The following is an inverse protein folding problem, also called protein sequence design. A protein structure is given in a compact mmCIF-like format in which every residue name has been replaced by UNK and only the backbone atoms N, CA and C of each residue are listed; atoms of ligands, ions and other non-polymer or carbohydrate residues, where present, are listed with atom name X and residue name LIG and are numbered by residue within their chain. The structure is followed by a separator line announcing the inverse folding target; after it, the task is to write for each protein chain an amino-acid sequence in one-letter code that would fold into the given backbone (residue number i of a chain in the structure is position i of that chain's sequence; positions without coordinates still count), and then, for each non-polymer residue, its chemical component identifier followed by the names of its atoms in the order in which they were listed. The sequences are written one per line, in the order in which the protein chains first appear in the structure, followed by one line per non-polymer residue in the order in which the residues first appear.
data_IF_756701138095
#
_entry.id   IF_756701138095
#
_cell.length_a   1.000
_cell.length_b   1.000
_cell.length_c   1.000
_cell.angle_alpha   90.00
_cell.angle_beta   90.00
_cell.angle_gamma   90.00
#
_symmetry.space_group_name_H-M   'P 1'
#
loop_
_entity.id
_entity.type
_entity.pdbx_description
1 polymer ?
#
# COMPACT_ATOMS: atom_id res chain seq x y z
N UNK A 1 39.38 41.32 -36.72
CA UNK A 1 38.36 41.42 -35.59
C UNK A 1 38.29 39.70 -35.14
N UNK A 2 38.92 39.72 -33.80
CA UNK A 2 38.87 38.60 -32.76
C UNK A 2 37.62 38.45 -32.37
N UNK A 3 36.30 37.20 -32.52
CA UNK A 3 35.90 37.21 -31.72
C UNK A 3 36.22 36.82 -30.42
N UNK A 4 35.05 37.66 -29.29
CA UNK A 4 35.54 37.99 -27.85
C UNK A 4 34.50 36.69 -27.58
N UNK A 5 34.93 35.56 -27.27
CA UNK A 5 33.71 34.37 -26.26
C UNK A 5 34.47 33.71 -25.11
N UNK A 6 34.64 34.99 -24.43
CA UNK A 6 35.11 34.30 -23.09
C UNK A 6 33.99 35.09 -21.84
N UNK A 7 32.96 34.64 -22.42
CA UNK A 7 31.36 34.71 -21.42
C UNK A 7 31.89 33.37 -20.20
N UNK A 8 32.67 33.93 -19.55
CA UNK A 8 32.66 33.33 -18.33
C UNK A 8 31.78 33.27 -17.13
N UNK A 9 30.65 32.15 -17.87
CA UNK A 9 28.86 32.22 -17.31
C UNK A 9 29.78 31.60 -16.02
N UNK A 10 29.74 31.79 -14.59
CA UNK A 10 30.09 31.71 -13.59
C UNK A 10 28.90 30.83 -13.04
N UNK A 11 28.86 29.89 -13.44
CA UNK A 11 27.08 28.81 -13.16
C UNK A 11 28.13 28.07 -11.83
N UNK A 12 27.27 28.51 -10.69
CA UNK A 12 27.72 27.14 -9.65
C UNK A 12 25.88 26.49 -9.34
N UNK A 13 26.56 25.19 -9.72
CA UNK A 13 25.91 24.01 -8.86
C UNK A 13 25.53 24.37 -7.10
N UNK A 14 24.38 24.01 -7.31
CA UNK A 14 24.30 23.94 -5.56
C UNK A 14 23.35 22.52 -5.18
N UNK A 15 23.95 21.69 -5.20
CA UNK A 15 22.83 19.82 -5.34
C UNK A 15 22.70 20.24 -3.40
N UNK A 16 21.49 19.77 -3.40
CA UNK A 16 20.49 19.64 -2.26
C UNK A 16 19.94 18.24 -1.87
N UNK A 17 20.54 17.49 -0.98
CA UNK A 17 19.79 16.14 -0.35
C UNK A 17 18.53 16.39 0.64
N UNK A 18 17.99 15.38 0.17
CA UNK A 18 16.38 15.48 0.59
C UNK A 18 16.14 15.31 2.49
N UNK A 19 17.38 15.19 2.97
CA UNK A 19 17.70 15.06 4.34
C UNK A 19 18.37 15.86 4.89
N UNK A 20 18.97 17.27 4.30
CA UNK A 20 19.23 18.29 4.64
C UNK A 20 18.67 19.85 4.47
N UNK A 21 19.22 20.71 4.83
CA UNK A 21 18.81 21.87 5.02
C UNK A 21 18.98 22.40 3.28
N UNK A 22 18.43 22.76 2.45
CA UNK A 22 16.71 23.59 2.60
C UNK A 22 15.75 22.60 2.60
N UNK A 23 15.55 21.13 2.54
CA UNK A 23 14.73 20.39 2.12
C UNK A 23 13.99 20.17 3.64
N UNK A 24 14.92 19.83 4.70
CA UNK A 24 14.79 19.71 5.75
C UNK A 24 13.71 20.90 6.46
N UNK A 25 12.57 21.22 6.55
CA UNK A 25 12.06 22.22 7.28
C UNK A 25 10.55 22.81 5.95
N UNK A 26 11.35 22.66 5.04
CA UNK A 26 10.96 23.40 3.52
C UNK A 26 9.06 23.33 3.79
N UNK A 27 8.62 22.23 4.03
CA UNK A 27 6.99 21.95 4.39
C UNK A 27 6.42 22.82 5.72
N UNK A 28 7.59 23.01 6.62
CA UNK A 28 6.58 23.98 7.84
C UNK A 28 6.94 24.82 7.22
N UNK A 29 8.24 25.68 7.10
CA UNK A 29 8.38 26.73 6.61
C UNK A 29 7.03 27.87 5.41
N UNK A 30 7.03 26.73 4.58
CA UNK A 30 6.24 26.67 3.73
C UNK A 30 4.86 27.05 4.12
N UNK A 31 4.17 26.41 4.58
CA UNK A 31 2.67 26.16 5.62
C UNK A 31 2.58 27.78 6.73
N UNK A 32 3.14 27.49 7.33
CA UNK A 32 3.67 29.25 8.33
C UNK A 32 3.81 30.36 7.24
N UNK A 33 4.36 30.68 6.63
CA UNK A 33 4.45 31.49 5.19
C UNK A 33 3.43 31.83 4.73
N UNK A 34 2.42 30.65 3.98
CA UNK A 34 0.97 30.89 3.45
C UNK A 34 0.22 31.27 4.29
N UNK A 35 0.03 31.06 5.57
CA UNK A 35 -0.56 31.28 6.30
C UNK A 35 -0.08 33.05 7.00
N UNK A 36 0.61 33.46 7.48
CA UNK A 36 1.52 34.64 7.29
C UNK A 36 0.77 35.31 6.23
N UNK A 37 1.15 34.77 4.89
CA UNK A 37 0.62 35.53 3.87
C UNK A 37 -1.62 35.63 3.38
N UNK A 38 -1.70 34.96 3.87
CA UNK A 38 -3.11 34.78 4.36
C UNK A 38 -3.82 35.66 5.51
N UNK A 39 -3.37 35.71 7.00
CA UNK A 39 -3.66 36.67 8.02
C UNK A 39 -3.62 38.17 7.39
N UNK A 40 -4.87 38.61 7.15
CA UNK A 40 -5.22 40.23 6.79
C UNK A 40 -6.40 40.73 7.97
N UNK A 41 -7.32 39.61 8.87
CA UNK A 41 -7.89 40.35 9.38
C UNK A 41 -8.16 39.25 9.91
N UNK A 42 -8.08 39.32 11.71
CA UNK A 42 -9.41 38.39 12.86
C UNK A 42 -8.01 37.05 13.88
N UNK A 43 -7.73 37.80 14.35
CA UNK A 43 -6.60 36.89 15.30
C UNK A 43 -6.73 35.43 16.18
N UNK A 44 -8.30 35.21 16.37
CA UNK A 44 -9.12 33.97 17.36
C UNK A 44 -9.03 32.63 16.60
N UNK A 45 -8.72 32.85 15.15
CA UNK A 45 -8.99 31.03 14.14
C UNK A 45 -7.47 30.56 14.52
N UNK A 46 -6.61 31.64 14.70
CA UNK A 46 -4.57 31.17 14.27
C UNK A 46 -4.31 30.03 15.05
N UNK A 47 -4.57 29.74 16.26
CA UNK A 47 -4.23 28.35 17.35
C UNK A 47 -4.33 27.31 16.31
N UNK A 48 -5.98 27.28 16.18
CA UNK A 48 -6.15 25.86 15.76
C UNK A 48 -5.60 25.48 14.40
N UNK A 49 -5.80 26.42 13.42
CA UNK A 49 -4.97 26.32 12.53
C UNK A 49 -3.54 25.96 12.18
N UNK A 50 -2.75 26.65 13.27
CA UNK A 50 -1.46 26.01 13.29
C UNK A 50 -0.93 25.17 13.41
N UNK A 51 -2.08 24.50 14.92
CA UNK A 51 -2.08 23.09 15.04
C UNK A 51 -2.00 22.25 13.89
N UNK A 52 -2.77 22.27 13.43
CA UNK A 52 -3.15 21.39 11.88
C UNK A 52 -2.18 21.74 11.18
N UNK A 53 -1.70 22.74 10.80
CA UNK A 53 -0.29 22.92 10.02
C UNK A 53 1.17 22.26 10.76
N UNK A 54 1.07 22.96 11.74
CA UNK A 54 1.99 22.02 12.20
C UNK A 54 2.13 20.32 12.35
N UNK A 55 0.94 19.81 12.13
CA UNK A 55 0.83 18.14 12.00
C UNK A 55 0.52 17.87 10.61
N UNK A 56 0.63 18.67 9.79
CA UNK A 56 1.05 18.53 8.25
C UNK A 56 2.72 18.09 8.16
N UNK A 57 3.62 18.30 8.49
CA UNK A 57 5.05 17.99 8.56
C UNK A 57 5.29 16.49 8.91
N UNK A 58 4.43 16.51 10.24
CA UNK A 58 4.56 15.21 10.81
C UNK A 58 3.52 13.67 10.55
N UNK A 59 2.63 14.23 9.62
CA UNK A 59 2.38 13.18 8.67
C UNK A 59 3.22 12.47 7.64
N UNK A 60 3.75 13.93 6.70
CA UNK A 60 4.19 13.65 5.54
C UNK A 60 5.58 12.72 6.08
N UNK A 61 6.02 13.25 6.92
CA UNK A 61 7.32 12.27 7.41
C UNK A 61 7.39 10.91 8.07
N UNK A 62 5.50 10.36 8.52
CA UNK A 62 4.99 9.55 8.80
C UNK A 62 4.91 8.56 7.56
N UNK A 63 4.30 9.21 6.43
CA UNK A 63 3.99 8.63 5.07
C UNK A 63 5.36 8.26 4.58
N UNK A 64 6.46 9.30 4.50
CA UNK A 64 8.00 9.00 4.09
C UNK A 64 8.68 7.50 4.57
N UNK A 65 8.45 7.37 6.06
CA UNK A 65 8.54 6.22 7.30
C UNK A 65 8.04 5.44 6.65
N UNK A 66 6.86 5.11 6.14
CA UNK A 66 5.83 3.94 5.14
C UNK A 66 6.60 3.60 4.09
N UNK A 67 7.07 4.62 3.31
CA UNK A 67 7.26 4.25 1.91
C UNK A 67 9.12 3.26 2.15
N UNK A 68 9.43 4.09 2.77
CA UNK A 68 10.98 3.69 2.86
C UNK A 68 11.11 2.43 3.74
N UNK A 69 10.19 1.48 4.22
CA UNK A 69 10.39 0.48 4.97
C UNK A 69 9.74 -0.69 4.09
N UNK A 70 8.30 -0.57 3.09
CA UNK A 70 7.83 -1.16 2.73
C UNK A 70 7.39 -0.69 1.05
N UNK A 71 8.07 0.32 0.38
CA UNK A 71 8.25 0.16 -1.02
C UNK A 71 9.51 -0.16 -1.45
N UNK A 72 10.04 0.64 -2.53
CA UNK A 72 10.91 0.55 -3.48
C UNK A 72 11.63 1.95 -3.25
N UNK A 73 12.71 2.35 -3.70
CA UNK A 73 13.40 3.56 -4.22
C UNK A 73 12.64 4.38 -4.40
N UNK A 74 12.02 4.23 -5.90
CA UNK A 74 11.13 5.30 -6.62
C UNK A 74 9.96 5.70 -6.14
N UNK A 75 9.33 4.90 -5.35
CA UNK A 75 7.91 5.33 -4.15
C UNK A 75 8.88 6.72 -3.27
N UNK A 76 8.67 7.97 -3.69
CA UNK A 76 9.18 8.53 -2.61
C UNK A 76 7.92 9.84 -2.49
N UNK A 77 7.45 9.98 -1.40
CA UNK A 77 6.27 11.16 -1.14
C UNK A 77 6.58 12.61 -1.18
N UNK A 78 6.39 13.52 -1.96
CA UNK A 78 6.90 14.77 -2.01
C UNK A 78 6.25 15.73 -1.18
N UNK A 79 6.72 16.92 -0.81
CA UNK A 79 5.40 17.78 -0.35
C UNK A 79 4.71 18.41 -0.80
N UNK A 80 4.84 17.80 -2.67
CA UNK A 80 3.90 19.00 -3.45
C UNK A 80 2.18 18.48 -2.78
N UNK A 81 2.39 17.18 -2.11
CA UNK A 81 0.81 17.30 -2.02
C UNK A 81 0.20 17.98 -0.64
N UNK A 82 1.02 18.39 -0.31
CA UNK A 82 0.57 19.41 0.84
C UNK A 82 0.86 21.18 0.55
N UNK A 83 0.95 22.04 -0.48
CA UNK A 83 1.29 23.08 -0.83
C UNK A 83 -0.03 23.74 -0.84
N UNK A 84 -1.18 22.64 -1.49
CA UNK A 84 -2.00 23.13 -1.66
C UNK A 84 -3.25 23.19 -0.26
N UNK A 85 -2.64 22.92 0.63
CA UNK A 85 -3.25 22.59 2.24
C UNK A 85 -3.96 24.25 2.15
N UNK A 86 -5.31 24.11 2.48
CA UNK A 86 -6.30 25.25 2.62
C UNK A 86 -5.62 26.16 4.38
N UNK A 87 -5.70 27.74 4.16
CA UNK A 87 -5.66 28.35 5.46
C UNK A 87 -6.94 28.31 6.49
N UNK A 88 -7.91 27.81 6.28
CA UNK A 88 -9.28 27.26 7.21
C UNK A 88 -9.01 26.33 8.01
N UNK A 89 -9.51 25.76 8.70
CA UNK A 89 -9.67 24.40 9.49
C UNK A 89 -11.12 23.65 8.71
N UNK A 90 -12.22 24.63 8.33
CA UNK A 90 -13.12 24.03 7.78
C UNK A 90 -12.78 23.32 6.51
N UNK A 91 -12.33 24.05 5.09
CA UNK A 91 -11.85 23.84 4.17
C UNK A 91 -10.56 22.58 4.26
N UNK A 92 -10.13 22.92 5.59
CA UNK A 92 -8.46 22.00 5.56
C UNK A 92 -9.43 20.35 5.54
N UNK A 93 -10.30 20.24 6.37
CA UNK A 93 -10.81 19.02 6.87
C UNK A 93 -11.53 18.60 5.67
N UNK A 94 -12.11 19.08 4.97
CA UNK A 94 -12.61 18.26 3.47
C UNK A 94 -11.69 17.76 2.42
N UNK A 95 -10.85 19.10 2.65
CA UNK A 95 -9.44 18.98 1.85
C UNK A 95 -8.58 17.98 1.97
N UNK A 96 -8.63 17.59 3.19
CA UNK A 96 -7.44 16.51 4.03
C UNK A 96 -8.49 14.90 3.65
N UNK A 97 -9.70 14.96 3.80
CA UNK A 97 -10.18 13.56 3.71
C UNK A 97 -9.96 13.38 2.20
N UNK A 98 -10.85 14.45 1.10
CA UNK A 98 -10.46 14.16 -0.39
C UNK A 98 -8.88 13.68 -0.85
N UNK A 99 -7.64 14.42 0.02
CA UNK A 99 -6.39 14.21 -0.48
C UNK A 99 -5.88 12.72 0.11
N UNK A 100 -6.66 12.48 1.16
CA UNK A 100 -6.22 11.12 2.00
C UNK A 100 -6.57 9.97 1.22
N UNK A 101 -7.91 10.01 0.56
CA UNK A 101 -8.97 8.39 -0.33
C UNK A 101 -8.47 8.88 -1.27
N UNK A 102 -8.23 9.98 -2.13
CA UNK A 102 -7.93 10.17 -3.56
C UNK A 102 -6.75 9.99 -4.00
N UNK A 103 -5.88 10.92 -3.24
CA UNK A 103 -4.39 10.50 -3.69
C UNK A 103 -3.39 10.00 -2.98
N UNK A 104 -3.09 10.34 -1.12
CA UNK A 104 -2.20 9.47 -0.37
C UNK A 104 -2.59 7.54 -0.36
N UNK A 105 -3.72 7.41 -0.48
CA UNK A 105 -3.87 6.26 0.03
C UNK A 105 -3.46 5.15 -1.63
N UNK A 106 -4.03 5.82 -2.95
CA UNK A 106 -3.78 5.00 -3.82
C UNK A 106 -2.22 5.07 -4.22
N UNK A 107 -1.59 6.30 -3.57
CA UNK A 107 -0.58 6.31 -3.68
C UNK A 107 0.57 4.96 -3.22
N UNK A 108 0.09 5.14 -1.78
CA UNK A 108 0.95 3.90 -0.90
C UNK A 108 0.30 2.64 -1.27
N UNK A 109 -0.66 2.19 -1.72
CA UNK A 109 -1.17 0.99 -1.96
C UNK A 109 0.02 0.82 -3.31
N UNK A 110 0.08 1.75 -4.22
CA UNK A 110 1.07 1.32 -5.45
C UNK A 110 2.12 1.41 -4.75
N UNK A 111 2.74 2.20 -4.40
CA UNK A 111 4.65 2.07 -3.52
C UNK A 111 4.36 0.70 -2.77
N UNK A 112 3.26 0.17 -2.09
CA UNK A 112 3.62 -1.19 -1.38
C UNK A 112 3.75 -2.25 -2.33
N UNK A 113 2.73 -2.06 -3.17
CA UNK A 113 2.20 -3.47 -4.19
C UNK A 113 3.81 -3.57 -5.03
N UNK A 114 4.86 -2.37 -5.24
CA UNK A 114 6.24 -2.46 -6.04
C UNK A 114 6.75 -2.92 -4.99
N UNK A 115 7.14 -2.72 -3.86
CA UNK A 115 7.44 -2.89 -2.62
C UNK A 115 7.65 -4.61 -2.54
N UNK A 116 6.46 -5.02 -2.40
CA UNK A 116 6.61 -6.58 -2.63
C UNK A 116 6.63 -7.14 -3.60
N UNK A 117 6.76 -6.39 -4.85
CA UNK A 117 6.45 -7.30 -6.04
C UNK A 117 8.38 -7.60 -6.25
N UNK A 118 9.11 -6.50 -5.38
CA UNK A 118 10.74 -7.04 -5.67
C UNK A 118 11.38 -7.56 -4.40
N UNK A 119 10.66 -7.43 -3.26
CA UNK A 119 11.46 -7.61 -1.65
C UNK A 119 10.98 -8.93 -1.22
N UNK A 120 9.69 -9.44 -1.77
CA UNK A 120 8.49 -10.17 -1.53
C UNK A 120 7.87 -9.92 -0.10
N UNK A 121 7.18 -10.67 0.43
CA UNK A 121 6.01 -10.25 1.53
C UNK A 121 7.28 -9.61 2.67
N UNK A 122 7.38 -9.16 3.16
CA UNK A 122 8.52 -8.47 4.20
C UNK A 122 7.42 -7.89 5.56
N UNK A 123 6.64 -8.65 6.25
CA UNK A 123 6.04 -8.39 7.54
C UNK A 123 4.40 -7.93 7.18
N UNK A 124 3.30 -7.95 7.97
CA UNK A 124 2.26 -7.20 8.17
C UNK A 124 2.39 -6.08 8.68
N UNK A 125 2.36 -4.41 7.77
CA UNK A 125 2.45 -3.60 7.58
C UNK A 125 1.57 -3.07 8.69
N UNK A 126 1.88 -2.06 8.86
CA UNK A 126 0.79 -1.04 10.60
C UNK A 126 0.38 0.41 9.47
N UNK A 127 -1.38 -0.22 9.27
CA UNK A 127 -1.87 0.92 8.47
C UNK A 127 -1.69 2.58 8.67
N UNK A 128 -0.80 3.05 7.74
CA UNK A 128 -0.55 4.74 8.47
C UNK A 128 -1.99 5.22 8.37
N UNK A 129 -3.36 4.66 8.14
CA UNK A 129 -4.37 5.56 9.08
C UNK A 129 -4.69 5.31 10.37
N UNK A 130 -4.51 4.73 11.27
CA UNK A 130 -4.08 4.76 12.11
C UNK A 130 -3.99 5.45 13.40
N UNK A 131 -2.45 5.98 12.70
CA UNK A 131 -1.91 6.99 13.39
C UNK A 131 -2.71 8.05 12.72
N UNK A 132 -2.85 8.20 11.85
CA UNK A 132 -3.69 9.22 11.59
C UNK A 132 -4.93 9.69 11.90
N UNK A 133 -6.13 8.81 12.57
CA UNK A 133 -7.00 8.60 13.50
C UNK A 133 -6.52 9.04 14.87
N UNK A 134 -5.37 8.64 15.32
CA UNK A 134 -5.28 8.64 16.64
C UNK A 134 -4.34 10.29 16.83
N UNK A 135 -3.91 11.09 15.72
CA UNK A 135 -3.19 12.20 15.80
C UNK A 135 -4.12 13.60 15.07
N UNK A 136 -5.26 13.09 15.12
CA UNK A 136 -5.92 14.38 14.06
C UNK A 136 -5.60 15.54 15.10
N UNK A 137 -5.69 16.84 14.41
CA UNK A 137 -5.33 18.05 15.18
C UNK A 137 -6.67 19.16 15.57
N UNK A 138 -8.09 19.06 14.95
CA UNK A 138 -9.34 19.43 14.91
C UNK A 138 -10.06 18.78 15.61
N UNK A 139 -11.24 19.69 16.46
CA UNK A 139 -11.80 19.08 18.01
C UNK A 139 -13.19 18.20 16.57
N UNK A 140 -13.59 18.77 15.74
CA UNK A 140 -14.59 17.40 14.91
C UNK A 140 -13.98 16.19 14.64
N UNK A 141 -12.55 15.65 14.81
CA UNK A 141 -11.63 14.61 14.32
C UNK A 141 -12.16 13.46 14.25
N UNK A 142 -13.02 13.00 15.71
CA UNK A 142 -13.70 11.74 15.76
C UNK A 142 -15.15 11.65 15.01
N UNK A 143 -15.64 12.66 14.42
CA UNK A 143 -16.79 12.34 12.93
C UNK A 143 -16.01 12.10 11.73
N UNK A 144 -14.53 12.00 11.37
CA UNK A 144 -14.32 12.24 10.40
C UNK A 144 -13.41 11.12 10.02
N UNK A 145 -12.77 10.66 11.12
CA UNK A 145 -12.15 9.52 11.68
C UNK A 145 -12.34 8.45 10.15
N UNK A 146 -13.63 8.03 10.24
CA UNK A 146 -14.73 6.94 9.84
C UNK A 146 -14.22 6.97 8.61
N UNK A 147 -14.27 8.69 7.55
CA UNK A 147 -14.59 8.74 6.50
C UNK A 147 -12.90 8.85 5.85
N UNK A 148 -12.29 8.58 6.89
CA UNK A 148 -10.44 8.31 6.35
C UNK A 148 -10.29 6.63 6.19
N UNK A 149 -10.06 6.39 4.16
CA UNK A 149 -10.18 5.24 3.77
C UNK A 149 -8.46 4.33 4.77
N UNK A 150 -8.69 2.71 5.03
CA UNK A 150 -7.70 2.24 5.39
C UNK A 150 -6.80 1.81 4.39
N UNK A 151 -5.64 1.60 4.64
CA UNK A 151 -4.50 0.94 3.32
C UNK A 151 -5.20 -0.44 3.25
N UNK A 152 -5.72 -1.05 2.17
CA UNK A 152 -5.45 -2.54 2.61
C UNK A 152 -4.97 -3.24 3.02
N UNK A 153 -4.55 -4.48 3.32
CA UNK A 153 -3.82 -5.77 3.86
C UNK A 153 -2.78 -5.96 2.80
N UNK A 154 -2.04 -6.17 2.80
CA UNK A 154 -1.04 -6.81 1.83
C UNK A 154 -1.73 -8.35 1.82
N UNK A 155 -2.47 -8.48 1.06
CA UNK A 155 -3.50 -9.84 0.86
C UNK A 155 -2.29 -10.60 0.27
N UNK A 156 -2.19 -11.82 0.42
CA UNK A 156 -2.01 -12.76 -0.05
C UNK A 156 -2.47 -13.12 -1.22
N UNK A 157 -2.55 -12.72 -2.67
CA UNK A 157 -3.26 -13.39 -3.65
C UNK A 157 -2.51 -14.12 -4.31
N UNK A 158 -2.79 -15.43 -4.30
CA UNK A 158 -2.33 -16.58 -5.49
C UNK A 158 -1.82 -15.78 -6.64
N UNK A 159 -0.79 -15.74 -6.86
CA UNK A 159 -0.35 -15.69 -8.62
C UNK A 159 -1.10 -16.93 -9.28
N UNK A 160 -1.91 -16.53 -9.72
CA UNK A 160 -2.73 -16.52 -11.08
C UNK A 160 -2.85 -15.72 -12.75
N UNK A 161 -2.03 -15.53 -13.59
CA UNK A 161 -2.76 -14.80 -14.67
C UNK A 161 -3.71 -15.56 -15.30
N UNK A 162 -5.08 -15.33 -15.62
CA UNK A 162 -6.24 -15.75 -16.01
C UNK A 162 -7.17 -16.19 -15.55
N UNK A 163 -8.50 -15.49 -15.19
CA UNK A 163 -9.79 -15.92 -15.18
C UNK A 163 -10.53 -14.79 -15.42
N UNK A 164 -11.65 -14.56 -16.27
CA UNK A 164 -12.35 -13.53 -16.50
C UNK A 164 -13.69 -13.96 -15.48
N UNK A 165 -14.20 -12.80 -14.93
CA UNK A 165 -15.25 -11.89 -14.41
C UNK A 165 -16.27 -13.51 -14.34
N UNK A 166 -17.19 -13.45 -12.86
CA UNK A 166 -18.16 -14.05 -13.07
C UNK A 166 -18.85 -13.62 -11.34
N UNK A 167 -20.20 -13.35 -11.07
CA UNK A 167 -21.04 -11.79 -11.07
C UNK A 167 -21.31 -12.72 -9.52
N UNK A 168 -21.47 -11.58 -8.57
CA UNK A 168 -22.36 -11.21 -7.49
C UNK A 168 -23.20 -12.90 -6.77
N UNK A 169 -23.07 -12.79 -5.48
CA UNK A 169 -23.92 -13.92 -4.52
C UNK A 169 -25.32 -12.96 -4.05
N UNK A 170 -26.09 -14.23 -4.74
CA UNK A 170 -27.28 -14.22 -3.89
C UNK A 170 -27.75 -15.40 -3.63
N UNK A 171 -27.69 -15.36 -2.21
CA UNK A 171 -28.76 -15.91 -1.68
C UNK A 171 -29.48 -17.12 -2.21
N UNK A 172 -30.23 -18.47 -1.43
CA UNK A 172 -30.90 -18.92 -0.74
C UNK A 172 -30.83 -20.58 -0.98
N UNK A 173 -30.50 -20.94 0.10
CA UNK A 173 -31.01 -22.67 0.46
C UNK A 173 -30.44 -23.69 0.38
N UNK A 174 -30.20 -24.58 0.81
CA UNK A 174 -29.23 -25.47 0.59
C UNK A 174 -29.92 -27.02 -0.01
N UNK A 175 -29.03 -27.70 -0.46
CA UNK A 175 -28.95 -28.85 -0.71
C UNK A 175 -28.05 -29.82 -0.08
N UNK A 176 -28.91 -30.86 0.49
CA UNK A 176 -27.87 -32.45 1.13
C UNK A 176 -27.39 -32.79 -0.35
N UNK A 177 -25.95 -33.28 -0.52
CA UNK A 177 -25.59 -34.02 -1.03
C UNK A 177 -24.23 -34.30 -0.62
N UNK A 178 -23.77 -35.58 0.22
CA UNK A 178 -23.38 -35.68 0.72
C UNK A 178 -21.60 -36.21 -0.22
N UNK A 179 -21.65 -35.95 -1.27
CA UNK A 179 -21.28 -36.66 -2.33
C UNK A 179 -20.48 -35.20 -3.14
N UNK A 180 -20.71 -34.28 -2.54
CA UNK A 180 -19.91 -32.68 -2.65
C UNK A 180 -18.91 -32.36 -2.54
N UNK A 181 -18.90 -33.35 -0.67
CA UNK A 181 -17.47 -32.52 -0.12
C UNK A 181 -15.79 -33.30 -1.03
N UNK A 182 -15.13 -32.10 -1.22
CA UNK A 182 -14.62 -32.61 -1.81
C UNK A 182 -12.94 -33.50 -0.88
N UNK A 183 -13.11 -33.21 0.48
CA UNK A 183 -12.64 -33.63 1.19
C UNK A 183 -13.03 -35.59 1.37
N UNK A 184 -14.42 -35.58 1.08
CA UNK A 184 -15.00 -37.27 0.95
C UNK A 184 -14.30 -37.64 -0.61
N UNK A 185 -14.51 -37.18 -1.21
CA UNK A 185 -13.69 -37.50 -2.65
C UNK A 185 -12.72 -38.32 -2.91
N UNK A 186 -11.64 -37.33 -2.23
CA UNK A 186 -10.18 -37.50 -1.81
C UNK A 186 -10.24 -38.89 -1.13
N UNK A 187 -10.81 -38.91 -0.20
CA UNK A 187 -10.63 -39.96 1.07
C UNK A 187 -11.65 -41.58 0.39
N UNK A 188 -12.60 -41.34 -0.61
CA UNK A 188 -12.98 -42.22 -1.42
C UNK A 188 -11.98 -42.54 -2.47
N UNK A 189 -11.10 -41.94 -3.15
CA UNK A 189 -10.23 -42.12 -3.71
C UNK A 189 -9.51 -42.83 -3.36
N UNK A 190 -8.76 -42.30 -2.26
CA UNK A 190 -7.28 -42.87 -1.28
C UNK A 190 -7.81 -44.45 -1.30
N UNK A 191 -9.34 -44.68 -0.60
CA UNK A 191 -9.80 -46.09 -0.15
C UNK A 191 -9.64 -46.69 -1.26
N UNK A 192 -10.09 -46.30 -2.64
CA UNK A 192 -10.03 -47.42 -3.54
C UNK A 192 -8.84 -47.87 -4.18
N UNK A 193 -7.79 -46.06 -3.99
CA UNK A 193 -6.28 -46.89 -4.56
C UNK A 193 -5.62 -47.61 -3.37
N UNK A 194 -5.87 -47.66 -1.76
CA UNK A 194 -5.90 -48.73 -0.97
C UNK A 194 -6.25 -49.99 -1.31
N UNK A 195 -7.17 -50.15 -2.01
CA UNK A 195 -7.71 -51.36 -2.03
C UNK A 195 -7.08 -51.88 -3.09
N UNK A 196 -7.15 -51.66 -4.05
CA UNK A 196 -6.75 -51.78 -5.23
C UNK A 196 -4.57 -52.49 -4.48
N UNK A 197 -4.68 -52.36 -3.73
CA UNK A 197 -2.88 -52.96 -3.34
C UNK A 197 -2.76 -53.94 -2.34
N UNK A 198 -4.28 -54.61 -1.83
CA UNK A 198 -4.24 -55.82 -1.03
C UNK A 198 -4.99 -56.75 -1.85
N UNK A 199 -3.84 -57.75 -2.84
CA UNK A 199 -4.50 -58.59 -3.55
C UNK A 199 -3.34 -59.08 -4.13
N UNK A 200 -2.35 -59.71 -3.29
CA UNK A 200 -1.09 -61.10 -3.59
C UNK A 200 -1.99 -62.29 -3.43
N UNK A 201 -2.45 -63.45 -4.07
CA UNK A 201 -2.64 -64.60 -4.76
C UNK A 201 -3.79 -65.08 -5.10
N UNK A 202 -3.08 -65.65 -6.59
CA UNK A 202 -3.70 -66.35 -7.17
C UNK A 202 -2.93 -66.70 -8.57
N UNK A 203 -2.03 -67.85 -8.24
CA UNK A 203 -1.19 -68.49 -8.88
C UNK A 203 -2.13 -69.07 -10.34
N UNK A 204 -1.45 -69.35 -11.78
CA UNK A 204 -1.04 -70.81 -12.15
C UNK A 204 -0.09 -70.38 -13.35
N UNK A 205 1.02 -70.46 -13.61
CA UNK A 205 1.69 -71.70 -14.48
C UNK A 205 0.96 -71.64 -15.77
N UNK A 206 2.10 -70.99 -16.73
CA UNK A 206 3.07 -71.55 -17.55
C UNK A 206 4.70 -71.40 -18.22
N UNK A 207 5.10 -72.08 -17.96
CA UNK A 207 6.49 -72.05 -18.53
C UNK A 207 6.78 -71.95 -19.89
N UNK A 208 8.21 -71.10 -19.78
CA UNK A 208 9.16 -70.87 -20.55
C UNK A 208 10.25 -71.33 -20.11
N UNK A 209 10.48 -72.80 -20.52
CA UNK A 209 11.77 -73.14 -20.51
C UNK A 209 13.25 -72.46 -20.76
N UNK A 210 14.22 -71.79 -20.07
CA UNK A 210 15.60 -71.67 -20.42
C UNK A 210 16.25 -72.34 -21.64
N UNK A 211 17.11 -72.22 -22.02
CA UNK A 211 18.47 -72.31 -22.25
C UNK A 211 19.33 -70.95 -22.62
N UNK A 212 20.70 -71.74 -22.36
CA UNK A 212 21.52 -70.53 -21.83
C UNK A 212 22.53 -70.09 -23.47
N UNK A 213 23.26 -68.63 -23.78
CA UNK A 213 24.26 -68.48 -23.73
C UNK A 213 25.19 -69.55 -24.96
N UNK A 214 25.31 -68.87 -26.27
CA UNK A 214 26.67 -68.18 -26.82
C UNK A 214 26.59 -67.62 -27.91
#
# INVERSE_FOLDING_TARGET
MTPNHGLHLSFRMVTFSNNVEPANGFLVRYLHRKLMEAENEGSMSNENLLRVLDWVPKLWYHLHTFLEKHSTSDFLIGPCFFLSCPVTVEEFRSWFIDLWNHSIIPYLQEGAKDGIKVHGQKSAWEDPVEWVRGTLPWPSAQQDQAKLVHLPPPSMVPSSPGQPIEERPSKETPPSSMESDPLMAMLLKLQEAANVIESPDRETATDLSLKPTF
#
